data_IF_637342496959
#
_entry.id   IF_637342496959
#
_cell.length_a   1.000
_cell.length_b   1.000
_cell.length_c   1.000
_cell.angle_alpha   90.00
_cell.angle_beta   90.00
_cell.angle_gamma   90.00
#
_symmetry.space_group_name_H-M   'P 1'
#
loop_
_entity.id
_entity.type
_entity.pdbx_description
1 polymer ?
#
# COMPACT_ATOMS: atom_id res chain seq x y z
N UNK A 1 -31.31 7.82 13.79
CA UNK A 1 -30.42 7.48 12.94
C UNK A 1 -28.90 8.23 12.14
N UNK A 2 -28.24 8.34 13.00
CA UNK A 2 -26.87 9.10 12.74
C UNK A 2 -25.74 8.42 12.79
N UNK A 3 -25.85 6.95 13.36
CA UNK A 3 -24.23 6.02 13.35
C UNK A 3 -24.35 5.39 12.42
N UNK A 4 -25.05 5.16 11.37
CA UNK A 4 -25.13 4.35 10.11
C UNK A 4 -24.12 5.52 9.27
N UNK A 5 -24.07 6.62 8.83
CA UNK A 5 -23.23 7.59 7.91
C UNK A 5 -21.84 7.98 8.73
N UNK A 6 -21.81 7.83 10.11
CA UNK A 6 -20.51 8.44 10.53
C UNK A 6 -19.82 7.09 10.18
N UNK A 7 -19.86 5.90 10.21
CA UNK A 7 -19.28 4.49 9.96
C UNK A 7 -18.86 4.26 8.63
N UNK A 8 -19.65 5.05 7.72
CA UNK A 8 -19.53 4.84 6.03
C UNK A 8 -18.49 5.52 5.76
N UNK A 9 -18.89 6.78 5.86
CA UNK A 9 -17.54 7.99 6.04
C UNK A 9 -16.22 7.28 6.52
N UNK A 10 -15.92 7.05 7.82
CA UNK A 10 -14.33 5.90 8.48
C UNK A 10 -14.34 5.36 7.72
N UNK A 11 -14.99 4.36 6.80
CA UNK A 11 -14.68 3.36 6.19
C UNK A 11 -14.37 3.75 4.58
N UNK A 12 -15.30 4.38 3.83
CA UNK A 12 -14.24 5.40 2.66
C UNK A 12 -13.19 5.96 3.08
N UNK A 13 -13.03 7.03 4.01
CA UNK A 13 -11.75 7.54 4.06
C UNK A 13 -10.54 6.42 4.53
N UNK A 14 -10.64 5.46 5.38
CA UNK A 14 -9.84 4.27 5.59
C UNK A 14 -9.12 3.75 4.07
N UNK A 15 -10.23 3.53 3.03
CA UNK A 15 -10.25 3.01 2.00
C UNK A 15 -9.29 3.64 1.00
N UNK A 16 -9.55 4.91 0.95
CA UNK A 16 -8.88 6.20 0.25
C UNK A 16 -7.33 6.50 1.12
N UNK A 17 -7.42 6.02 2.21
CA UNK A 17 -5.69 6.15 3.08
C UNK A 17 -5.00 5.17 3.01
N UNK A 18 -5.91 3.96 2.23
CA UNK A 18 -5.12 2.40 1.89
C UNK A 18 -4.18 2.58 0.83
N UNK A 19 -5.39 3.15 -0.22
CA UNK A 19 -4.95 3.24 -1.69
C UNK A 19 -3.84 3.78 -1.57
N UNK A 20 -4.04 5.35 -1.02
CA UNK A 20 -3.48 6.22 -1.50
C UNK A 20 -1.61 6.25 -0.66
N UNK A 21 -1.60 5.71 0.37
CA UNK A 21 -0.58 4.79 1.33
C UNK A 21 -0.24 3.93 0.44
N UNK A 22 -0.97 2.85 -0.64
CA UNK A 22 0.18 2.18 -1.22
C UNK A 22 0.38 2.59 -2.31
N UNK A 23 -0.58 3.68 -3.19
CA UNK A 23 0.89 4.40 -4.44
C UNK A 23 1.85 5.08 -3.93
N UNK A 24 1.97 5.92 -2.29
CA UNK A 24 3.16 6.79 -1.77
C UNK A 24 4.40 5.28 -1.50
N UNK A 25 3.83 4.56 -1.13
CA UNK A 25 4.45 3.36 -1.08
C UNK A 25 5.34 2.84 -2.30
N UNK A 26 4.25 2.69 -3.04
CA UNK A 26 4.54 1.82 -4.70
C UNK A 26 5.91 2.96 -5.03
N UNK A 27 5.46 4.25 -5.31
CA UNK A 27 6.28 5.19 -5.74
C UNK A 27 8.22 5.03 -4.69
N UNK A 28 8.17 5.09 -3.59
CA UNK A 28 9.22 5.15 -2.63
C UNK A 28 9.88 3.50 -2.43
N UNK A 29 9.47 2.74 -3.54
CA UNK A 29 9.77 1.23 -3.18
C UNK A 29 11.08 1.30 -3.33
N UNK A 30 11.99 0.52 -2.54
CA UNK A 30 13.61 0.42 -2.70
C UNK A 30 13.80 -0.50 -4.14
N UNK A 31 15.15 0.24 -4.45
CA UNK A 31 15.26 0.23 -6.07
C UNK A 31 16.92 -1.06 -5.82
N UNK A 32 16.73 -1.34 -6.97
CA UNK A 32 18.39 -2.23 -7.53
C UNK A 32 19.40 -1.16 -7.57
N UNK A 33 20.47 -1.45 -7.52
CA UNK A 33 21.49 -0.42 -7.54
C UNK A 33 21.72 -0.80 -9.25
N UNK A 34 21.36 -2.00 -9.33
CA UNK A 34 21.91 -1.79 -10.72
C UNK A 34 20.72 -2.29 -12.15
N UNK A 35 19.47 -2.25 -11.91
CA UNK A 35 18.16 -2.38 -12.28
C UNK A 35 16.85 -1.65 -11.85
N UNK A 36 17.56 -0.70 -11.16
CA UNK A 36 16.69 0.22 -10.46
C UNK A 36 15.05 -0.08 -9.92
N UNK A 37 14.15 0.22 -9.98
CA UNK A 37 12.69 0.37 -9.01
C UNK A 37 12.10 -0.95 -10.15
N UNK A 38 12.01 -1.86 -9.09
CA UNK A 38 10.79 -3.10 -10.17
C UNK A 38 9.52 -2.80 -10.59
N UNK A 39 8.94 -3.28 -11.63
CA UNK A 39 7.58 -2.97 -12.30
C UNK A 39 6.24 -3.31 -11.20
N UNK A 40 5.17 -2.69 -11.31
CA UNK A 40 3.89 -2.87 -10.46
C UNK A 40 3.77 -4.56 -10.56
N UNK A 41 3.38 -5.02 -11.65
CA UNK A 41 3.37 -6.42 -11.48
C UNK A 41 4.28 -7.05 -10.67
N UNK A 42 5.75 -7.45 -10.79
CA UNK A 42 6.42 -8.05 -10.25
C UNK A 42 6.05 -7.65 -8.36
N UNK A 43 6.30 -6.54 -8.45
CA UNK A 43 5.98 -6.34 -7.13
C UNK A 43 4.82 -6.86 -6.13
N UNK A 44 3.48 -6.56 -7.33
CA UNK A 44 2.21 -6.85 -6.48
C UNK A 44 2.25 -9.25 -6.43
N UNK A 45 2.55 -9.52 -7.46
CA UNK A 45 3.00 -10.62 -7.10
C UNK A 45 4.42 -11.29 -6.64
N UNK A 46 4.77 -10.12 -5.96
CA UNK A 46 5.78 -10.65 -4.65
C UNK A 46 7.20 -11.51 -5.32
N UNK A 47 6.80 -11.27 -7.21
CA UNK A 47 7.88 -11.97 -8.05
C UNK A 47 7.72 -13.59 -8.65
N UNK A 48 5.86 -14.05 -8.41
CA UNK A 48 6.07 -15.19 -9.02
C UNK A 48 5.76 -15.13 -10.14
N UNK A 49 5.75 -13.81 -10.91
CA UNK A 49 5.45 -13.94 -12.28
C UNK A 49 7.28 -13.93 -13.09
N UNK A 50 8.33 -13.99 -12.20
CA UNK A 50 9.47 -14.11 -12.53
C UNK A 50 10.06 -15.64 -13.01
N UNK A 51 10.86 -15.55 -14.06
CA UNK A 51 11.39 -16.49 -14.65
C UNK A 51 12.67 -16.79 -14.61
N UNK A 52 13.64 -17.78 -14.59
CA UNK A 52 14.98 -18.45 -14.86
C UNK A 52 15.76 -17.07 -14.12
N UNK A 53 16.62 -16.66 -14.77
CA UNK A 53 17.50 -15.80 -14.11
C UNK A 53 16.84 -14.60 -13.30
N UNK A 54 16.00 -14.03 -13.94
CA UNK A 54 15.14 -13.00 -12.99
C UNK A 54 14.54 -13.23 -11.40
N UNK A 55 14.90 -14.80 -11.24
CA UNK A 55 14.10 -15.20 -9.78
C UNK A 55 15.09 -14.55 -8.67
N UNK A 56 16.66 -14.21 -8.94
CA UNK A 56 17.20 -13.45 -7.72
C UNK A 56 17.10 -12.30 -7.68
N UNK A 57 15.27 -11.86 -8.52
CA UNK A 57 14.99 -10.76 -7.84
C UNK A 57 13.83 -10.66 -6.74
N UNK A 58 13.38 -12.19 -6.63
CA UNK A 58 12.71 -12.49 -5.81
C UNK A 58 12.63 -11.54 -3.95
N UNK A 59 13.69 -11.90 -3.59
CA UNK A 59 13.72 -11.10 -2.39
C UNK A 59 13.27 -9.68 -2.85
N UNK A 60 13.53 -8.67 -3.66
CA UNK A 60 13.65 -7.45 -3.73
C UNK A 60 12.16 -7.22 -4.34
N UNK A 61 11.69 -7.76 -4.79
CA UNK A 61 9.78 -8.00 -5.04
C UNK A 61 9.15 -8.01 -3.38
N UNK A 62 9.31 -9.42 -2.76
CA UNK A 62 8.89 -9.28 -1.52
C UNK A 62 9.08 -8.20 -0.58
N UNK A 63 10.16 -7.64 -0.48
CA UNK A 63 10.85 -6.40 -0.02
C UNK A 63 9.93 -4.84 -0.13
N UNK A 64 10.01 -4.90 -1.68
CA UNK A 64 8.90 -3.76 -2.15
C UNK A 64 7.25 -3.62 -1.76
N UNK A 65 7.27 -4.72 -1.99
CA UNK A 65 5.90 -5.49 -1.68
C UNK A 65 5.40 -5.15 -0.32
N UNK A 66 6.36 -5.30 0.84
CA UNK A 66 5.98 -5.25 2.43
C UNK A 66 6.57 -3.78 2.80
N UNK A 67 7.52 -2.90 2.04
CA UNK A 67 7.46 -1.56 2.18
C UNK A 67 6.08 -1.14 1.51
N UNK A 68 5.26 -1.14 0.40
CA UNK A 68 4.33 -1.04 -0.16
C UNK A 68 3.44 -0.95 0.91
N UNK A 69 3.20 -2.45 1.16
CA UNK A 69 1.99 -2.38 2.09
C UNK A 69 2.13 -2.06 3.32
N UNK A 70 3.22 -1.92 4.13
CA UNK A 70 3.32 -1.13 5.29
C UNK A 70 3.00 0.31 4.90
N UNK A 71 3.19 1.15 4.13
CA UNK A 71 2.98 2.73 3.76
C UNK A 71 0.79 2.30 3.21
N UNK A 72 0.81 1.54 2.98
CA UNK A 72 -0.95 1.26 2.43
C UNK A 72 -1.15 0.96 3.97
N UNK A 73 -0.66 0.51 4.92
CA UNK A 73 -1.73 0.32 6.08
C UNK A 73 -1.21 1.63 7.00
N UNK A 74 -0.52 2.20 6.90
CA UNK A 74 -0.45 3.27 7.78
C UNK A 74 -1.23 4.40 7.53
N UNK A 75 -1.48 4.46 5.74
CA UNK A 75 -2.39 5.51 5.29
C UNK A 75 -3.89 4.80 5.55
N UNK A 76 -4.06 3.82 5.67
CA UNK A 76 -5.47 3.45 6.49
C UNK A 76 -5.60 3.93 7.54
N UNK A 77 -4.98 3.49 8.37
CA UNK A 77 -5.01 4.25 9.66
C UNK A 77 -5.33 5.57 9.71
N UNK A 78 -4.42 6.30 9.30
CA UNK A 78 -4.28 7.89 9.42
C UNK A 78 -5.53 8.51 8.32
N UNK A 79 -6.62 7.47 7.72
CA UNK A 79 -7.54 7.90 7.05
C UNK A 79 -8.83 7.36 8.42
N UNK A 80 -8.83 6.45 8.67
CA UNK A 80 -9.81 5.86 9.56
C UNK A 80 -9.91 6.91 10.81
N UNK A 81 -9.00 7.13 11.18
CA UNK A 81 -8.57 8.32 12.39
C UNK A 81 -9.01 9.57 12.45
N UNK A 82 -8.75 10.20 10.74
CA UNK A 82 -9.43 11.08 10.08
C UNK A 82 -10.77 11.21 10.50
N UNK A 83 -11.48 10.20 9.79
CA UNK A 83 -12.84 9.96 10.18
C UNK A 83 -13.66 9.21 10.87
N UNK A 84 -13.14 9.08 11.87
CA UNK A 84 -13.23 9.45 13.70
C UNK A 84 -13.10 10.82 14.25
N UNK A 85 -12.03 11.38 14.05
CA UNK A 85 -11.93 12.67 14.27
C UNK A 85 -13.02 13.55 13.78
N UNK A 86 -13.48 13.69 12.45
CA UNK A 86 -14.44 14.16 11.87
C UNK A 86 -16.49 13.62 12.19
N UNK A 87 -16.59 12.16 12.43
CA UNK A 87 -17.39 11.69 12.92
C UNK A 87 -18.02 12.41 14.34
N UNK A 88 -16.83 12.71 14.95
CA UNK A 88 -16.72 13.26 16.52
C UNK A 88 -17.29 14.67 16.94
N UNK A 89 -17.13 15.91 15.73
CA UNK A 89 -17.33 16.80 15.75
C UNK A 89 -18.72 17.25 14.75
#
# INVERSE_FOLDING_TARGET
MGSKKSNGLTIKLGIVGFLGGGVIGFLYRPSAFIIGQLPFDVVITRGANLKGIDQVLIPMARSSFNNMMTIAVLGAVIGIVAGLLIARK
#
